data_IF_385216689032
#
_entry.id   IF_385216689032
#
_cell.length_a   1.000
_cell.length_b   1.000
_cell.length_c   1.000
_cell.angle_alpha   90.00
_cell.angle_beta   90.00
_cell.angle_gamma   90.00
#
_symmetry.space_group_name_H-M   'P 1'
#
loop_
_entity.id
_entity.type
_entity.pdbx_description
1 polymer ?
#
# COMPACT_ATOMS: atom_id res chain seq x y z
N UNK A 1 -11.09 -10.32 -7.47
CA UNK A 1 -10.36 -10.05 -8.91
C UNK A 1 -8.90 -9.04 -8.47
N UNK A 2 -8.14 -10.09 -8.75
CA UNK A 2 -6.53 -9.81 -8.15
C UNK A 2 -5.60 -9.76 -9.51
N UNK A 3 -4.92 -8.80 -9.26
CA UNK A 3 -4.12 -8.58 -10.41
C UNK A 3 -2.73 -9.38 -9.69
N UNK A 4 -2.76 -10.37 -10.87
CA UNK A 4 -1.30 -11.37 -11.51
C UNK A 4 -0.31 -10.67 -12.64
N UNK A 5 1.05 -11.06 -12.10
CA UNK A 5 1.78 -10.50 -12.66
C UNK A 5 2.38 -12.08 -13.69
N UNK A 6 2.63 -11.46 -14.89
CA UNK A 6 3.06 -13.00 -15.61
C UNK A 6 4.14 -12.72 -16.83
N UNK A 7 5.14 -13.52 -16.73
CA UNK A 7 6.25 -13.49 -17.86
C UNK A 7 5.66 -15.32 -18.66
N UNK A 8 5.35 -14.64 -20.25
CA UNK A 8 4.66 -15.35 -21.24
C UNK A 8 5.85 -15.64 -22.22
N UNK A 9 5.88 -16.36 -23.51
CA UNK A 9 6.36 -16.37 -24.16
C UNK A 9 5.58 -16.47 -25.34
N UNK A 10 6.09 -15.42 -26.49
CA UNK A 10 5.22 -15.39 -27.90
C UNK A 10 5.57 -16.71 -28.66
N UNK A 11 4.76 -16.70 -29.73
CA UNK A 11 4.89 -17.96 -30.71
C UNK A 11 6.23 -17.23 -31.20
N UNK A 12 7.01 -16.16 -31.50
CA UNK A 12 7.89 -15.76 -32.23
C UNK A 12 8.96 -16.10 -30.91
N UNK A 13 8.57 -16.67 -29.99
CA UNK A 13 9.95 -17.12 -29.17
C UNK A 13 10.33 -15.42 -27.90
N UNK A 14 9.65 -14.61 -28.16
CA UNK A 14 9.65 -13.18 -27.39
C UNK A 14 9.37 -13.92 -26.21
N UNK A 15 9.89 -13.03 -25.04
CA UNK A 15 9.41 -13.29 -23.42
C UNK A 15 8.86 -11.76 -23.58
N UNK A 16 7.47 -11.94 -23.39
CA UNK A 16 6.40 -11.02 -22.53
C UNK A 16 6.28 -10.37 -21.20
N UNK A 17 6.64 -9.45 -20.68
CA UNK A 17 6.10 -9.73 -18.96
C UNK A 17 5.20 -8.06 -18.91
N UNK A 18 3.93 -8.65 -17.96
CA UNK A 18 2.69 -8.56 -18.24
C UNK A 18 2.02 -8.35 -16.86
N UNK A 19 0.73 -7.56 -16.42
CA UNK A 19 0.14 -7.48 -15.27
C UNK A 19 -1.62 -7.99 -16.03
N UNK A 20 -1.92 -9.20 -15.38
CA UNK A 20 -3.22 -9.49 -15.92
C UNK A 20 -4.34 -9.34 -14.44
N UNK A 21 -5.94 -8.75 -14.51
CA UNK A 21 -6.58 -8.94 -13.63
C UNK A 21 -7.07 -10.47 -14.08
N UNK A 22 -7.71 -11.10 -12.83
CA UNK A 22 -7.92 -12.53 -12.32
C UNK A 22 -8.66 -12.99 -11.39
N UNK A 23 -10.05 -13.75 -11.34
CA UNK A 23 -10.27 -14.03 -9.95
C UNK A 23 -9.15 -15.46 -9.42
N UNK A 24 -8.28 -15.75 -10.06
CA UNK A 24 -7.32 -17.13 -9.52
C UNK A 24 -6.39 -17.03 -10.56
N UNK A 25 -5.26 -17.64 -10.50
CA UNK A 25 -3.97 -17.69 -11.00
C UNK A 25 -4.65 -18.58 -12.57
N UNK A 26 -5.07 -20.12 -11.82
CA UNK A 26 -5.90 -20.96 -13.12
C UNK A 26 -6.95 -19.70 -14.19
N UNK A 27 -7.70 -18.94 -13.96
CA UNK A 27 -8.22 -18.18 -14.75
C UNK A 27 -7.26 -16.99 -15.49
N UNK A 28 -6.34 -16.72 -14.67
CA UNK A 28 -5.00 -15.27 -15.61
C UNK A 28 -4.17 -16.87 -16.21
N UNK A 29 -4.04 -18.38 -16.26
CA UNK A 29 -3.35 -19.22 -16.91
C UNK A 29 -4.34 -19.31 -18.20
N UNK A 30 -5.34 -19.59 -18.36
CA UNK A 30 -6.84 -19.58 -19.73
C UNK A 30 -6.53 -18.26 -20.29
N UNK A 31 -6.73 -17.44 -19.52
CA UNK A 31 -6.57 -15.97 -20.11
C UNK A 31 -5.29 -15.82 -21.04
N UNK A 32 -4.02 -16.20 -20.81
CA UNK A 32 -2.79 -15.99 -20.96
C UNK A 32 -2.56 -16.97 -22.35
N UNK A 33 -3.15 -18.54 -22.05
CA UNK A 33 -3.15 -19.46 -23.02
C UNK A 33 -4.20 -18.82 -24.16
N UNK A 34 -5.36 -18.60 -24.30
CA UNK A 34 -6.04 -17.88 -25.01
C UNK A 34 -5.86 -16.94 -26.10
N UNK A 35 -4.79 -16.36 -25.29
CA UNK A 35 -4.18 -15.28 -26.14
C UNK A 35 -2.60 -15.74 -26.86
N UNK A 36 -2.54 -17.16 -27.17
CA UNK A 36 -1.53 -17.66 -27.87
C UNK A 36 -0.12 -17.47 -27.20
N UNK A 37 -0.22 -17.13 -25.50
CA UNK A 37 0.83 -17.14 -25.01
C UNK A 37 1.36 -18.27 -24.39
N UNK A 38 2.52 -18.65 -24.44
CA UNK A 38 3.25 -19.74 -23.48
C UNK A 38 3.27 -18.90 -22.04
N UNK A 39 2.53 -19.22 -21.14
CA UNK A 39 3.04 -18.87 -19.61
C UNK A 39 4.30 -19.80 -19.08
N UNK A 40 5.22 -19.04 -18.69
CA UNK A 40 6.14 -19.09 -18.18
C UNK A 40 6.24 -19.40 -16.56
N UNK A 41 5.98 -18.20 -16.11
CA UNK A 41 5.91 -17.98 -14.92
C UNK A 41 4.42 -16.73 -14.34
N UNK A 42 3.51 -17.37 -13.60
CA UNK A 42 2.05 -16.55 -13.09
C UNK A 42 2.55 -16.46 -11.58
N UNK A 43 2.86 -15.14 -11.40
CA UNK A 43 2.95 -14.92 -9.84
C UNK A 43 2.13 -13.93 -9.45
N UNK A 44 1.07 -14.41 -8.57
CA UNK A 44 0.14 -13.15 -7.82
C UNK A 44 0.67 -12.26 -7.42
N UNK A 45 0.40 -10.59 -7.86
CA UNK A 45 0.71 -9.56 -7.32
C UNK A 45 0.28 -9.34 -6.04
N UNK A 46 0.19 -10.34 -5.23
CA UNK A 46 -0.07 -9.95 -3.96
C UNK A 46 0.52 -8.86 -3.45
N UNK A 47 -0.02 -7.55 -2.84
CA UNK A 47 0.29 -6.17 -2.17
C UNK A 47 1.11 -6.69 -1.56
N UNK A 48 2.43 -6.99 -1.39
CA UNK A 48 3.48 -7.27 -0.52
C UNK A 48 3.09 -5.72 0.49
N UNK A 49 2.04 -5.72 1.54
CA UNK A 49 2.41 -5.06 2.66
C UNK A 49 3.65 -5.68 2.92
N UNK A 50 4.47 -4.78 2.93
CA UNK A 50 6.41 -5.27 3.46
C UNK A 50 6.46 -4.91 4.51
N UNK A 51 5.92 -6.14 5.16
CA UNK A 51 6.57 -6.24 6.39
C UNK A 51 8.24 -6.90 6.31
N UNK A 52 8.61 -6.70 5.97
CA UNK A 52 9.92 -7.01 6.30
C UNK A 52 10.64 -7.11 7.37
N UNK A 53 11.15 -8.25 7.66
CA UNK A 53 11.98 -8.42 8.88
C UNK A 53 12.33 -7.14 10.42
N UNK A 54 12.75 -5.92 9.18
CA UNK A 54 13.07 -5.11 10.01
C UNK A 54 11.88 -3.93 9.51
N UNK A 55 11.06 -4.55 10.34
CA UNK A 55 9.80 -3.37 10.49
C UNK A 55 10.67 -2.33 11.71
N UNK A 56 10.90 -1.41 11.36
CA UNK A 56 11.54 -0.46 12.13
C UNK A 56 10.50 -0.08 13.48
N UNK A 57 10.92 -0.42 14.31
CA UNK A 57 9.83 0.29 15.47
C UNK A 57 9.70 1.43 15.57
N UNK A 58 8.44 1.85 15.62
CA UNK A 58 8.22 3.35 16.27
C UNK A 58 8.84 3.84 17.48
N UNK A 59 10.03 4.45 17.09
CA UNK A 59 10.59 5.47 18.24
C UNK A 59 9.49 5.59 19.02
N UNK A 60 10.35 6.55 20.07
CA UNK A 60 9.67 7.60 21.11
C UNK A 60 9.53 8.81 20.01
N UNK A 61 10.97 9.37 20.29
CA UNK A 61 11.28 10.27 19.33
C UNK A 61 10.22 10.38 17.86
N UNK A 62 10.02 9.51 17.36
CA UNK A 62 9.02 9.68 16.10
C UNK A 62 7.40 9.98 17.11
N UNK A 63 6.83 9.79 18.03
CA UNK A 63 5.87 9.95 18.36
C UNK A 63 6.06 11.35 19.15
N UNK A 64 6.79 11.85 19.80
CA UNK A 64 6.68 13.10 19.89
C UNK A 64 6.55 14.36 18.80
N UNK A 65 7.49 13.69 17.61
CA UNK A 65 7.59 14.82 16.75
C UNK A 65 5.95 14.57 15.95
N UNK A 66 5.29 13.19 15.70
CA UNK A 66 4.14 13.14 15.41
C UNK A 66 3.08 14.54 16.22
N UNK A 67 3.28 14.26 17.81
CA UNK A 67 2.24 15.06 18.32
C UNK A 67 2.65 16.48 18.31
N UNK A 68 3.70 16.90 18.28
CA UNK A 68 4.13 18.31 18.28
C UNK A 68 3.70 18.94 16.91
N UNK A 69 4.19 17.72 16.04
CA UNK A 69 3.70 18.27 14.59
C UNK A 69 2.16 19.03 14.81
N UNK A 70 1.38 17.46 15.18
CA UNK A 70 -0.17 17.95 14.77
C UNK A 70 -0.91 19.16 15.54
N UNK A 71 -0.19 19.26 16.80
CA UNK A 71 -0.41 20.17 17.78
C UNK A 71 -0.15 21.75 17.11
N UNK A 72 0.88 21.94 16.12
CA UNK A 72 1.21 23.09 15.64
C UNK A 72 0.02 23.06 14.28
N UNK A 73 -0.41 22.24 13.65
CA UNK A 73 -1.37 22.28 12.36
C UNK A 73 -2.54 22.54 12.25
N UNK A 74 -2.88 22.10 13.86
CA UNK A 74 -4.61 22.16 14.67
C UNK A 74 -4.49 23.70 14.97
N UNK A 75 -3.41 23.86 15.83
CA UNK A 75 -3.34 25.11 16.19
C UNK A 75 -3.26 26.46 14.90
N UNK A 76 -2.33 25.98 13.87
CA UNK A 76 -2.74 27.24 12.87
C UNK A 76 -3.92 26.87 11.58
N UNK A 77 -4.65 26.34 12.16
CA UNK A 77 -6.50 26.03 12.10
C UNK A 77 -6.09 25.24 10.60
N UNK A 78 -5.35 23.84 10.94
CA UNK A 78 -5.42 23.23 10.01
C UNK A 78 -6.43 21.98 9.97
N UNK A 79 -7.01 22.03 9.20
CA UNK A 79 -8.46 20.57 9.32
C UNK A 79 -7.40 18.91 9.69
N UNK A 80 -8.20 18.46 10.52
CA UNK A 80 -7.27 17.07 11.19
C UNK A 80 -6.98 16.29 10.49
N UNK A 81 -7.64 15.76 9.38
CA UNK A 81 -7.64 15.46 8.11
C UNK A 81 -6.71 15.97 7.45
N UNK A 82 -6.53 17.13 7.25
CA UNK A 82 -5.05 17.29 6.74
C UNK A 82 -3.75 17.41 7.44
N UNK A 83 -3.68 18.10 8.39
CA UNK A 83 -2.69 17.68 9.45
C UNK A 83 -2.16 16.40 9.31
N UNK A 84 -3.07 15.01 9.53
CA UNK A 84 -2.57 14.04 8.96
C UNK A 84 -2.03 13.47 8.14
N UNK A 85 -2.49 13.86 6.71
CA UNK A 85 -2.21 13.98 5.58
C UNK A 85 -0.56 14.31 5.42
N UNK A 86 -0.53 15.71 5.50
CA UNK A 86 0.98 16.36 5.91
C UNK A 86 1.67 15.49 6.86
N UNK A 87 1.78 15.30 7.46
CA UNK A 87 2.49 14.16 8.66
C UNK A 87 2.44 12.89 7.71
N UNK A 88 2.08 11.83 7.09
CA UNK A 88 2.06 11.16 6.38
C UNK A 88 3.30 11.26 5.36
N UNK A 89 2.95 12.46 4.78
CA UNK A 89 4.58 12.52 3.93
C UNK A 89 5.99 12.93 4.52
N UNK A 90 5.61 13.79 5.37
CA UNK A 90 6.83 13.78 6.30
C UNK A 90 7.12 12.93 7.48
N UNK A 91 6.72 11.84 7.65
CA UNK A 91 6.88 10.75 8.26
C UNK A 91 8.43 9.48 7.48
N UNK A 92 9.52 9.84 7.95
CA UNK A 92 11.11 9.18 7.29
C UNK A 92 10.10 7.03 7.61
N UNK A 93 9.69 6.63 9.09
CA UNK A 93 9.46 5.62 9.44
C UNK A 93 7.83 5.10 8.73
N UNK A 94 8.31 3.88 7.49
CA UNK A 94 7.25 3.45 6.83
C UNK A 94 6.71 2.82 7.99
N UNK A 95 7.05 2.02 9.03
CA UNK A 95 5.40 1.55 9.67
C UNK A 95 4.74 2.69 10.34
N UNK A 96 5.55 3.78 10.58
CA UNK A 96 4.29 5.07 11.48
C UNK A 96 3.86 5.55 10.49
N UNK A 97 4.51 5.75 9.10
CA UNK A 97 3.69 6.40 7.93
C UNK A 97 2.40 5.28 7.90
N UNK A 98 2.40 4.44 7.41
CA UNK A 98 1.29 3.01 7.17
C UNK A 98 0.15 3.64 8.49
N UNK A 99 0.83 3.20 9.99
CA UNK A 99 -0.39 3.77 11.14
C UNK A 99 -0.87 5.19 10.53
N UNK A 100 -0.19 6.26 10.53
CA UNK A 100 -1.09 7.70 10.49
C UNK A 100 -2.07 7.53 9.02
N UNK A 101 -1.28 6.80 8.14
CA UNK A 101 -2.68 7.18 6.93
C UNK A 101 -3.66 6.13 7.24
N UNK A 102 -3.37 5.15 8.13
CA UNK A 102 -4.87 4.76 8.36
C UNK A 102 -5.68 5.63 9.34
N UNK A 103 -4.50 6.24 10.47
CA UNK A 103 -5.82 7.95 11.42
C UNK A 103 -6.30 8.06 10.47
N UNK A 104 -5.63 8.56 9.23
CA UNK A 104 -6.37 9.60 8.24
C UNK A 104 -7.56 9.06 7.69
N UNK A 105 -7.54 7.93 7.39
CA UNK A 105 -8.84 7.10 6.54
C UNK A 105 -10.01 7.59 7.03
N UNK A 106 -9.30 6.97 8.29
CA UNK A 106 -10.39 6.36 9.55
C UNK A 106 -11.39 8.06 9.76
N UNK A 107 -10.24 8.93 10.38
CA UNK A 107 -10.64 9.97 10.42
C UNK A 107 -11.98 10.62 9.30
N UNK A 108 -10.91 10.74 7.70
CA UNK A 108 -11.92 10.67 6.74
C UNK A 108 -13.48 10.39 6.50
N UNK A 109 -13.55 8.94 7.25
CA UNK A 109 -14.91 8.17 7.49
C UNK A 109 -15.45 8.75 8.45
N UNK A 110 -15.15 9.93 9.08
CA UNK A 110 -15.83 10.38 10.46
C UNK A 110 -15.27 9.48 11.22
N UNK A 111 -14.60 8.55 11.29
CA UNK A 111 -14.57 8.30 13.27
C UNK A 111 -13.60 8.77 14.04
N UNK A 112 -13.77 9.13 15.24
CA UNK A 112 -13.60 9.93 15.72
C UNK A 112 -11.62 9.41 16.23
N UNK A 113 -11.10 10.07 16.20
CA UNK A 113 -9.55 10.23 16.40
C UNK A 113 -8.84 9.23 17.43
N UNK A 114 -9.92 9.02 18.76
CA UNK A 114 -9.43 8.58 20.42
C UNK A 114 -9.69 7.22 19.69
N UNK A 115 -10.98 7.45 19.23
CA UNK A 115 -11.14 5.57 18.72
C UNK A 115 -10.20 5.36 17.51
N UNK A 116 -9.68 5.93 16.68
CA UNK A 116 -8.52 5.68 15.70
C UNK A 116 -7.60 5.51 15.74
N UNK A 117 -6.75 5.71 17.29
CA UNK A 117 -5.61 5.69 17.89
C UNK A 117 -5.76 4.12 19.47
N UNK A 118 -6.97 3.85 19.36
CA UNK A 118 -7.09 2.92 19.97
C UNK A 118 -6.76 1.31 19.63
#
# INVERSE_FOLDING_TARGET
>A
MGLYKYIARTQEGKKEEGEIEAKNQTEAGHTLQNKNLRVLTISEKKEKKGYGLFSQRVSNVDKIFFTQNLYIMIRTGFSLAQGLKTLVLQTENKRFRTIIDKLRSDVEKGITLSKAMA
#
